data_IF_877512418138
#
_entry.id   IF_877512418138
#
_cell.length_a   1.000
_cell.length_b   1.000
_cell.length_c   1.000
_cell.angle_alpha   90.00
_cell.angle_beta   90.00
_cell.angle_gamma   90.00
#
_symmetry.space_group_name_H-M   'P 1'
#
loop_
_entity.id
_entity.type
_entity.pdbx_description
1 polymer ?
#
# COMPACT_ATOMS: atom_id res chain seq x y z
N UNK A 1 2.28 -45.40 0.21
CA UNK A 1 3.00 -44.47 -0.26
C UNK A 1 3.82 -43.52 0.81
N UNK A 2 4.71 -43.63 1.83
CA UNK A 2 4.63 -42.72 3.35
C UNK A 2 5.43 -41.20 2.66
N UNK A 3 3.98 -40.46 1.64
CA UNK A 3 3.94 -39.18 1.64
C UNK A 3 2.88 -38.14 1.93
N UNK A 4 3.20 -37.48 2.11
CA UNK A 4 1.76 -36.25 2.86
C UNK A 4 1.67 -35.40 2.53
N UNK A 5 0.97 -34.53 2.24
CA UNK A 5 0.90 -33.18 1.64
C UNK A 5 1.14 -32.41 2.96
N UNK A 6 1.59 -31.03 2.83
CA UNK A 6 2.55 -30.01 3.43
C UNK A 6 1.93 -28.75 3.04
N UNK A 7 1.91 -27.69 3.78
CA UNK A 7 1.77 -26.31 3.65
C UNK A 7 3.03 -25.55 4.72
N UNK A 8 3.47 -24.57 3.99
CA UNK A 8 4.49 -23.74 4.28
C UNK A 8 4.25 -23.09 5.52
N UNK A 9 4.73 -23.40 6.98
CA UNK A 9 4.45 -22.31 7.80
C UNK A 9 5.72 -21.57 7.95
N UNK A 10 5.19 -19.75 8.16
CA UNK A 10 6.18 -19.02 8.23
C UNK A 10 6.07 -18.46 9.66
N UNK A 11 6.81 -17.79 10.71
CA UNK A 11 6.64 -17.58 11.67
C UNK A 11 6.56 -16.91 12.27
N UNK A 12 4.89 -16.51 13.06
CA UNK A 12 4.47 -15.57 13.42
C UNK A 12 5.27 -14.31 14.02
N UNK A 13 5.10 -13.45 13.56
CA UNK A 13 5.64 -11.93 14.03
C UNK A 13 5.34 -12.20 15.35
N UNK A 14 6.13 -11.45 15.81
CA UNK A 14 6.32 -11.16 17.76
C UNK A 14 5.91 -9.54 17.83
N UNK A 15 5.36 -9.50 18.15
CA UNK A 15 4.57 -8.30 18.87
C UNK A 15 5.83 -7.92 19.91
N UNK A 16 6.04 -6.29 19.67
CA UNK A 16 6.70 -5.50 20.12
C UNK A 16 6.73 -5.87 22.01
N UNK A 17 7.49 -5.38 22.64
CA UNK A 17 6.90 -5.56 24.15
C UNK A 17 5.73 -4.37 24.85
N UNK A 18 6.41 -3.14 24.05
CA UNK A 18 5.60 -1.72 24.28
C UNK A 18 4.48 -1.89 23.38
N UNK A 19 3.63 -2.70 22.78
CA UNK A 19 2.95 -2.51 21.54
C UNK A 19 1.75 -2.02 22.07
N UNK A 20 1.20 -1.98 23.00
CA UNK A 20 0.00 -1.44 23.22
C UNK A 20 0.21 0.37 23.73
N UNK A 21 1.14 0.19 24.20
CA UNK A 21 1.52 2.07 24.47
C UNK A 21 1.77 2.70 23.19
N UNK A 22 2.76 1.91 22.42
CA UNK A 22 2.49 2.40 20.72
C UNK A 22 1.10 2.55 19.93
N UNK A 23 0.07 1.77 20.63
CA UNK A 23 -1.07 1.92 19.92
C UNK A 23 -1.73 3.02 19.86
N UNK A 24 -1.63 2.75 21.62
CA UNK A 24 -2.25 3.83 22.60
C UNK A 24 -1.91 5.52 22.02
N UNK A 25 -0.71 5.30 21.82
CA UNK A 25 -0.10 6.80 21.29
C UNK A 25 -0.44 7.38 20.05
N UNK A 26 -0.22 6.49 19.21
CA UNK A 26 -0.98 6.33 17.86
C UNK A 26 -2.42 6.58 17.27
N UNK A 27 -3.33 6.34 18.43
CA UNK A 27 -4.70 6.08 18.61
C UNK A 27 -4.82 7.88 19.01
N UNK A 28 -4.21 8.00 19.82
CA UNK A 28 -4.54 9.87 20.44
C UNK A 28 -3.95 10.29 19.45
N UNK A 29 -2.57 10.58 18.76
CA UNK A 29 -2.14 11.58 17.90
C UNK A 29 -2.96 11.34 16.59
N UNK A 30 -3.72 10.39 16.11
CA UNK A 30 -4.97 10.48 15.38
C UNK A 30 -6.12 11.45 15.73
N UNK A 31 -6.69 10.80 16.85
CA UNK A 31 -8.26 11.87 17.63
C UNK A 31 -7.52 13.07 17.55
N UNK A 32 -6.45 13.14 18.44
CA UNK A 32 -6.11 14.91 18.10
C UNK A 32 -5.77 16.19 16.70
N UNK A 33 -5.45 15.16 16.01
CA UNK A 33 -5.43 15.41 14.29
C UNK A 33 -6.60 15.95 13.70
N UNK A 34 -7.33 15.00 14.02
CA UNK A 34 -8.71 14.80 13.37
C UNK A 34 -9.63 15.96 14.26
N UNK A 35 -9.72 15.75 15.35
CA UNK A 35 -10.52 16.72 16.13
C UNK A 35 -9.82 18.14 15.66
N UNK A 36 -8.19 18.62 15.69
CA UNK A 36 -8.16 19.91 15.79
C UNK A 36 -8.32 20.42 14.72
N UNK A 37 -8.21 19.44 13.73
CA UNK A 37 -8.50 20.65 11.87
C UNK A 37 -9.78 20.09 11.24
N UNK A 38 -10.80 19.31 12.36
CA UNK A 38 -12.08 19.16 11.76
C UNK A 38 -11.95 18.26 10.72
N UNK A 39 -11.25 17.15 10.64
CA UNK A 39 -10.80 16.29 9.89
C UNK A 39 -12.11 15.27 9.28
N UNK A 40 -13.10 15.07 8.28
CA UNK A 40 -14.09 14.37 7.79
C UNK A 40 -13.58 12.71 8.03
N UNK A 41 -14.77 11.72 7.80
CA UNK A 41 -14.32 10.39 7.57
C UNK A 41 -14.21 10.08 6.72
N UNK A 42 -14.02 10.85 5.12
CA UNK A 42 -13.80 10.79 3.82
C UNK A 42 -12.53 11.21 3.60
N UNK A 43 -11.77 11.94 4.32
CA UNK A 43 -10.86 12.99 4.61
C UNK A 43 -9.53 11.98 5.40
N UNK A 44 -10.13 11.06 6.26
CA UNK A 44 -8.79 9.99 6.92
C UNK A 44 -9.25 8.60 6.16
N UNK A 45 -7.41 8.59 5.03
CA UNK A 45 -7.47 7.82 4.44
C UNK A 45 -6.35 6.68 4.95
N UNK A 46 -6.62 5.81 4.53
CA UNK A 46 -5.20 4.31 5.43
C UNK A 46 -4.76 3.96 3.55
N UNK A 47 -3.93 3.74 3.83
CA UNK A 47 -3.22 2.94 2.66
C UNK A 47 -1.97 2.36 2.76
N UNK A 48 -2.22 0.64 2.12
CA UNK A 48 -1.16 -0.31 2.33
C UNK A 48 -0.72 -0.73 1.07
N UNK A 49 0.50 -1.48 1.03
CA UNK A 49 1.38 -1.98 -0.12
C UNK A 49 0.87 -2.97 -0.05
N UNK A 50 0.17 -4.13 -1.09
CA UNK A 50 0.26 -5.53 -0.92
C UNK A 50 1.18 -6.11 -2.63
N UNK A 51 1.39 -7.36 -2.21
CA UNK A 51 2.27 -7.99 -3.65
C UNK A 51 0.67 -8.75 -4.29
N UNK A 52 1.02 -8.45 -5.41
CA UNK A 52 -0.02 -9.48 -6.22
C UNK A 52 1.01 -9.81 -7.48
N UNK A 53 1.03 -11.54 -7.11
CA UNK A 53 1.93 -12.44 -7.61
C UNK A 53 0.84 -12.82 -8.92
N UNK A 54 1.32 -13.00 -10.21
CA UNK A 54 0.67 -13.05 -11.46
C UNK A 54 0.22 -15.17 -11.49
N UNK A 55 0.80 -15.63 -11.06
CA UNK A 55 0.12 -16.96 -10.94
C UNK A 55 0.64 -17.36 -9.28
N UNK A 56 -0.52 -17.86 -8.65
CA UNK A 56 -0.44 -17.72 -7.18
C UNK A 56 -0.06 -19.27 -7.20
N UNK A 57 0.52 -19.90 -7.16
CA UNK A 57 0.63 -21.40 -6.61
C UNK A 57 0.34 -21.58 -5.83
N UNK A 58 0.19 -22.97 -5.60
CA UNK A 58 -0.56 -23.56 -4.61
C UNK A 58 0.85 -23.85 -3.59
N UNK A 59 0.84 -23.33 -2.37
CA UNK A 59 2.13 -23.92 -1.78
C UNK A 59 2.45 -24.93 -0.95
N UNK A 60 1.16 -26.34 -1.68
CA UNK A 60 1.34 -27.13 -1.39
C UNK A 60 2.50 -27.96 -2.23
N UNK A 61 3.00 -29.22 -1.48
CA UNK A 61 4.08 -29.93 -2.06
C UNK A 61 3.65 -31.40 -1.36
N UNK A 62 4.25 -32.45 -1.94
CA UNK A 62 4.00 -34.03 -1.47
C UNK A 62 5.90 -33.91 -0.87
N UNK A 63 5.73 -34.25 0.51
CA UNK A 63 6.95 -34.75 0.91
C UNK A 63 7.05 -36.06 2.20
N UNK A 64 8.24 -36.66 2.15
CA UNK A 64 7.91 -37.93 3.03
C UNK A 64 7.51 -37.79 4.50
N UNK A 65 6.76 -38.36 4.68
CA UNK A 65 5.57 -38.34 5.89
C UNK A 65 7.05 -38.12 7.42
N UNK A 66 6.58 -37.83 7.72
CA UNK A 66 7.42 -37.17 9.35
C UNK A 66 8.92 -36.03 8.86
N UNK A 67 8.86 -35.20 7.55
CA UNK A 67 10.09 -34.80 7.80
C UNK A 67 9.57 -33.29 8.42
N UNK A 68 10.54 -32.46 8.91
CA UNK A 68 10.74 -31.39 9.67
C UNK A 68 10.86 -30.15 8.61
N UNK A 69 11.28 -30.51 7.30
CA UNK A 69 12.08 -29.08 6.49
C UNK A 69 11.46 -29.71 5.17
N UNK A 70 10.24 -29.20 4.59
CA UNK A 70 10.21 -29.45 3.23
C UNK A 70 10.07 -28.21 2.41
N UNK A 71 11.80 -28.46 1.18
CA UNK A 71 12.00 -27.71 0.42
C UNK A 71 10.95 -27.51 -0.82
N UNK A 72 9.99 -26.54 -1.26
CA UNK A 72 9.36 -26.29 -2.28
C UNK A 72 10.08 -25.96 -3.52
N UNK A 73 10.51 -26.08 -4.74
CA UNK A 73 11.33 -25.98 -5.83
C UNK A 73 10.02 -24.78 -6.57
N UNK A 74 10.76 -23.56 -6.86
CA UNK A 74 10.63 -22.57 -7.86
C UNK A 74 8.80 -21.72 -7.09
N UNK A 75 9.31 -21.88 -5.70
CA UNK A 75 8.27 -20.73 -4.98
C UNK A 75 9.25 -19.38 -4.77
N UNK A 76 10.88 -19.29 -4.95
CA UNK A 76 11.51 -18.46 -5.35
C UNK A 76 11.56 -17.08 -6.00
N UNK A 77 11.05 -17.93 -7.79
CA UNK A 77 10.80 -16.98 -8.48
C UNK A 77 9.07 -16.22 -8.41
N UNK A 78 9.19 -14.93 -7.76
CA UNK A 78 8.15 -14.27 -7.45
C UNK A 78 7.87 -13.32 -8.78
N UNK A 79 7.19 -14.17 -9.67
CA UNK A 79 6.70 -12.32 -11.07
C UNK A 79 5.83 -11.93 -10.38
N UNK A 80 5.77 -10.43 -9.78
CA UNK A 80 4.78 -10.57 -8.75
C UNK A 80 4.89 -8.51 -9.15
N UNK A 81 4.03 -7.93 -8.82
CA UNK A 81 3.82 -6.38 -8.99
C UNK A 81 3.22 -5.80 -7.56
N UNK A 82 3.90 -4.48 -7.22
CA UNK A 82 3.26 -4.64 -5.96
C UNK A 82 2.20 -2.94 -6.25
N UNK A 83 0.79 -3.20 -5.36
CA UNK A 83 -0.31 -2.85 -5.87
C UNK A 83 -0.47 -1.94 -4.50
N UNK A 84 -0.46 -0.54 -4.63
CA UNK A 84 -0.61 0.44 -3.20
C UNK A 84 -2.64 0.54 -3.47
N UNK A 85 -3.18 -0.22 -2.12
CA UNK A 85 -4.22 -0.22 -1.92
C UNK A 85 -4.57 1.01 -1.07
N UNK A 86 -6.10 1.93 -1.66
CA UNK A 86 -6.31 3.06 -0.43
C UNK A 86 -7.75 2.83 0.05
N UNK A 87 -8.14 3.29 1.37
CA UNK A 87 -9.55 3.33 1.97
C UNK A 87 -9.45 4.74 2.56
N UNK A 88 -10.77 5.20 2.10
CA UNK A 88 -11.25 6.25 3.29
C UNK A 88 -11.93 5.99 4.54
N UNK A 89 -11.94 6.20 5.80
CA UNK A 89 -12.33 5.77 6.61
C UNK A 89 -14.32 5.72 6.54
N UNK A 90 -14.75 6.43 5.52
CA UNK A 90 -16.19 6.38 5.18
C UNK A 90 -16.49 5.10 4.43
N UNK A 91 -15.47 4.12 4.10
CA UNK A 91 -15.20 3.08 3.09
C UNK A 91 -15.32 3.29 2.10
N UNK A 92 -14.70 4.58 1.33
CA UNK A 92 -14.78 4.79 0.06
C UNK A 92 -13.06 4.30 -0.46
N UNK A 93 -13.50 3.26 -1.75
CA UNK A 93 -11.94 2.92 -1.97
C UNK A 93 -11.56 4.28 -3.30
N UNK A 94 -10.36 4.22 -2.91
CA UNK A 94 -9.38 5.68 -3.64
C UNK A 94 -9.02 4.27 -5.23
N UNK A 95 -8.80 4.71 -6.23
CA UNK A 95 -8.11 4.32 -7.31
C UNK A 95 -6.84 3.42 -6.67
N UNK A 96 -6.59 2.19 -7.88
CA UNK A 96 -5.37 1.48 -7.57
C UNK A 96 -4.09 2.08 -7.99
N UNK A 97 -3.39 2.04 -7.54
CA UNK A 97 -1.47 2.09 -8.14
C UNK A 97 -0.98 0.93 -8.12
N UNK A 98 -0.79 0.19 -9.32
CA UNK A 98 -0.11 -1.05 -9.81
C UNK A 98 1.49 -0.75 -10.13
N UNK A 99 2.00 -0.86 -9.29
CA UNK A 99 3.48 -1.03 -9.76
C UNK A 99 4.40 -2.14 -10.57
N UNK A 100 5.39 -1.73 -11.91
CA UNK A 100 5.58 -2.70 -12.55
C UNK A 100 6.47 -3.14 -12.65
N UNK A 101 7.81 -4.43 -12.61
CA UNK A 101 8.75 -4.16 -12.47
C UNK A 101 9.80 -3.61 -14.23
N UNK A 102 10.35 -3.17 -14.27
CA UNK A 102 10.94 -3.09 -15.10
C UNK A 102 11.36 -0.87 -15.57
N UNK A 103 11.75 -0.40 -17.16
CA UNK A 103 12.22 0.67 -17.01
C UNK A 103 11.56 1.00 -18.31
N UNK A 104 10.15 0.53 -18.90
CA UNK A 104 10.14 1.32 -20.41
C UNK A 104 8.94 1.11 -19.94
N UNK A 105 7.52 1.65 -20.90
CA UNK A 105 6.37 1.19 -21.41
C UNK A 105 5.69 -0.01 -21.76
N UNK A 106 6.68 -1.02 -22.46
CA UNK A 106 6.56 -1.98 -22.82
C UNK A 106 6.65 -3.29 -21.00
N UNK A 107 7.30 -2.53 -20.35
CA UNK A 107 6.55 -3.08 -18.74
C UNK A 107 5.44 -3.15 -18.31
N UNK A 108 4.65 -2.29 -18.65
CA UNK A 108 3.23 -2.51 -18.39
C UNK A 108 2.04 -2.90 -19.14
N UNK A 109 0.93 -3.41 -18.88
CA UNK A 109 0.14 -3.97 -19.36
C UNK A 109 -0.40 -3.22 -20.75
N UNK A 110 -0.25 -3.88 -21.70
CA UNK A 110 -1.04 -3.76 -23.38
C UNK A 110 -2.13 -2.92 -23.14
N UNK A 111 -1.97 -1.66 -23.84
CA UNK A 111 -3.29 -0.47 -24.22
C UNK A 111 -4.10 -1.06 -24.79
N UNK A 112 -4.30 -2.50 -25.26
CA UNK A 112 -4.94 -3.05 -25.92
C UNK A 112 -5.98 -4.38 -25.00
N UNK A 113 -5.05 -4.35 -24.26
CA UNK A 113 -5.85 -5.54 -22.89
C UNK A 113 -7.36 -5.43 -22.75
N UNK A 114 -8.13 -6.62 -22.74
CA UNK A 114 -9.41 -6.34 -22.21
C UNK A 114 -9.24 -5.54 -20.81
N UNK A 115 -10.21 -4.54 -20.47
CA UNK A 115 -10.52 -3.73 -19.91
C UNK A 115 -9.44 -2.67 -19.30
N UNK A 116 -8.50 -2.85 -19.77
CA UNK A 116 -7.29 -1.66 -20.04
C UNK A 116 -8.21 -0.48 -20.22
N UNK A 117 -9.05 0.34 -20.97
CA UNK A 117 -9.32 1.51 -20.59
C UNK A 117 -10.42 1.73 -19.83
N UNK A 118 -11.17 0.35 -19.07
CA UNK A 118 -12.30 0.61 -17.90
C UNK A 118 -11.32 1.20 -16.73
N UNK A 119 -10.25 0.36 -16.66
CA UNK A 119 -8.82 0.28 -15.60
C UNK A 119 -8.61 1.93 -15.38
N UNK A 120 -8.18 2.68 -16.68
CA UNK A 120 -7.71 3.43 -16.62
C UNK A 120 -9.30 4.54 -16.74
N UNK A 121 -10.32 4.67 -16.58
CA UNK A 121 -11.29 5.45 -16.65
C UNK A 121 -11.99 5.59 -15.54
N UNK A 122 -11.82 4.36 -14.73
CA UNK A 122 -11.87 4.30 -13.31
C UNK A 122 -10.93 4.84 -12.46
N UNK A 123 -9.96 5.64 -12.69
CA UNK A 123 -8.27 6.76 -12.49
C UNK A 123 -7.50 5.81 -11.92
N UNK A 124 -7.28 4.00 -12.14
CA UNK A 124 -5.96 3.55 -11.80
C UNK A 124 -5.04 3.54 -12.22
N UNK A 125 -3.79 3.96 -12.08
CA UNK A 125 -2.29 3.85 -12.15
C UNK A 125 -1.60 2.84 -12.36
N UNK A 126 -1.43 2.47 -13.80
CA UNK A 126 -0.34 1.09 -13.96
C UNK A 126 1.14 2.29 -13.97
N UNK A 127 1.71 1.84 -13.47
CA UNK A 127 3.33 2.49 -13.34
C UNK A 127 4.32 1.88 -13.55
N UNK A 128 5.54 2.09 -14.09
CA UNK A 128 6.59 1.24 -13.96
C UNK A 128 7.87 1.86 -12.70
N UNK A 129 8.37 0.63 -12.07
CA UNK A 129 9.04 1.39 -10.74
C UNK A 129 10.60 2.09 -10.90
N UNK A 130 10.64 1.62 -12.65
CA UNK A 130 11.97 2.17 -13.27
C UNK A 130 13.24 1.29 -12.76
N UNK A 131 13.01 0.43 -11.83
CA UNK A 131 13.96 -0.24 -11.45
C UNK A 131 14.41 -1.91 -11.70
N UNK A 132 14.30 -2.87 -12.01
CA UNK A 132 15.00 -4.64 -11.62
C UNK A 132 13.89 -4.88 -10.71
N UNK A 133 13.30 -4.17 -10.19
CA UNK A 133 12.06 -4.76 -8.90
C UNK A 133 10.55 -3.95 -9.26
N UNK A 134 10.12 -4.59 -8.84
CA UNK A 134 8.45 -3.95 -8.68
C UNK A 134 8.44 -3.23 -7.52
N UNK A 135 9.26 -3.04 -6.96
CA UNK A 135 9.12 -2.73 -5.15
C UNK A 135 8.31 -0.95 -5.87
N UNK A 136 7.52 -0.47 -4.64
CA UNK A 136 7.34 1.09 -4.61
C UNK A 136 9.10 1.64 -4.15
N UNK A 137 9.10 3.16 -4.81
CA UNK A 137 10.09 4.07 -4.70
C UNK A 137 9.61 5.25 -4.50
N UNK A 138 10.48 6.39 -4.27
CA UNK A 138 9.95 7.72 -4.11
C UNK A 138 9.45 8.22 -5.34
N UNK A 139 9.70 8.03 -6.28
CA UNK A 139 8.84 8.43 -7.33
C UNK A 139 7.44 7.69 -7.66
N UNK A 140 7.31 6.40 -7.61
CA UNK A 140 6.03 6.17 -7.33
C UNK A 140 4.98 5.89 -6.18
N UNK A 141 5.95 6.63 -5.32
CA UNK A 141 5.37 7.47 -3.79
C UNK A 141 4.81 8.39 -4.18
N UNK A 142 5.64 9.63 -4.86
CA UNK A 142 4.75 10.61 -5.27
C UNK A 142 3.92 11.12 -6.30
N UNK A 143 4.05 9.98 -7.36
CA UNK A 143 3.10 10.23 -8.44
C UNK A 143 1.77 9.14 -7.88
N UNK A 144 1.53 8.41 -6.83
CA UNK A 144 0.79 7.93 -6.31
C UNK A 144 -0.14 9.43 -5.39
N UNK A 145 0.93 9.94 -4.51
CA UNK A 145 0.12 11.17 -3.86
C UNK A 145 -0.19 12.22 -5.08
N UNK A 146 0.13 12.42 -5.73
CA UNK A 146 -0.39 13.27 -6.98
C UNK A 146 -1.57 12.97 -7.62
N UNK A 147 -1.53 11.97 -8.27
CA UNK A 147 -2.24 11.25 -9.00
C UNK A 147 -3.41 10.92 -8.64
N UNK A 148 -3.57 10.66 -7.42
CA UNK A 148 -4.61 9.76 -7.43
C UNK A 148 -5.31 10.45 -5.47
N UNK A 149 -3.88 10.61 -4.77
CA UNK A 149 -4.63 11.09 -2.99
C UNK A 149 -4.83 12.13 -3.27
N UNK A 150 -4.10 12.96 -3.71
CA UNK A 150 -4.77 14.45 -3.71
C UNK A 150 -5.55 15.06 -4.93
N UNK A 151 -5.99 14.61 -5.78
CA UNK A 151 -7.00 14.91 -6.42
C UNK A 151 -8.03 14.18 -5.69
N UNK A 152 -7.94 12.95 -5.09
CA UNK A 152 -9.36 12.60 -4.68
C UNK A 152 -10.33 13.49 -2.86
N UNK A 153 -9.28 13.61 -2.25
CA UNK A 153 -9.03 14.63 -1.21
C UNK A 153 -9.57 16.19 -1.91
N UNK A 154 -9.10 16.52 -3.04
CA UNK A 154 -9.56 17.87 -3.49
C UNK A 154 -11.03 17.51 -4.04
N UNK A 155 -11.33 16.74 -4.45
CA UNK A 155 -12.96 16.09 -5.14
C UNK A 155 -13.80 16.21 -3.90
N UNK A 156 -13.25 15.62 -2.72
CA UNK A 156 -14.21 15.46 -1.66
C UNK A 156 -14.15 16.97 -0.74
N UNK A 157 -13.12 17.22 -0.40
CA UNK A 157 -13.67 18.84 -0.47
C UNK A 157 -14.52 19.52 -1.01
N UNK A 158 -14.54 19.65 -1.80
CA UNK A 158 -15.32 20.68 -2.98
C UNK A 158 -16.70 19.55 -2.98
N UNK A 159 -17.42 18.01 -3.05
CA UNK A 159 -18.15 17.61 -2.42
C UNK A 159 -18.97 17.96 -1.04
N UNK A 160 -18.04 17.91 -0.12
CA UNK A 160 -18.61 18.45 1.24
C UNK A 160 -18.84 19.56 1.75
N UNK A 161 -18.41 20.71 0.19
CA UNK A 161 -18.19 21.85 0.52
C UNK A 161 -17.51 22.84 1.44
N UNK A 162 -16.43 22.37 1.60
CA UNK A 162 -15.26 22.57 2.82
C UNK A 162 -14.54 23.59 2.34
N UNK A 163 -13.72 24.11 3.17
CA UNK A 163 -12.79 25.22 2.85
C UNK A 163 -11.52 25.05 1.93
N UNK A 164 -10.76 25.31 0.96
CA UNK A 164 -9.83 24.85 -0.26
C UNK A 164 -8.50 24.36 0.89
N UNK A 165 -8.49 24.86 2.17
CA UNK A 165 -7.54 24.37 2.87
C UNK A 165 -7.78 23.50 3.87
N UNK A 166 -8.76 22.85 3.88
CA UNK A 166 -9.06 21.75 4.30
C UNK A 166 -8.29 20.66 4.72
N UNK A 167 -7.70 19.74 5.73
CA UNK A 167 -6.84 19.28 6.25
C UNK A 167 -7.59 17.81 6.08
N UNK A 168 -6.23 17.11 5.49
CA UNK A 168 -6.75 15.23 5.34
C UNK A 168 -5.60 14.95 6.06
N UNK A 169 -5.97 13.67 6.70
CA UNK A 169 -5.05 12.94 7.21
C UNK A 169 -4.98 11.71 6.39
N UNK A 170 -3.96 11.00 6.01
CA UNK A 170 -3.17 10.04 5.37
C UNK A 170 -2.27 8.99 5.97
N UNK A 171 -2.37 7.85 6.57
CA UNK A 171 -2.20 6.68 7.03
C UNK A 171 -1.34 5.60 6.42
N UNK A 172 -0.11 5.35 6.62
CA UNK A 172 0.72 3.96 5.90
C UNK A 172 1.19 3.54 6.78
N UNK A 173 2.13 2.57 6.53
CA UNK A 173 3.37 1.56 7.61
C UNK A 173 4.85 2.28 7.49
N UNK A 174 5.22 1.75 8.36
CA UNK A 174 6.38 2.46 8.49
C UNK A 174 7.56 1.66 8.01
N UNK A 175 7.59 2.19 6.77
CA UNK A 175 8.47 1.58 5.72
C UNK A 175 9.58 2.66 4.84
N UNK A 176 11.05 1.99 5.01
CA UNK A 176 12.05 2.83 4.41
C UNK A 176 11.70 4.07 3.77
N UNK A 177 10.81 3.75 2.51
CA UNK A 177 10.69 5.09 1.78
C UNK A 177 9.57 5.61 2.28
N UNK A 178 8.49 5.20 3.13
CA UNK A 178 8.04 6.08 3.41
C UNK A 178 8.72 7.04 4.47
N UNK A 179 9.29 6.57 5.52
CA UNK A 179 9.54 7.06 6.40
C UNK A 179 10.75 8.30 5.92
N UNK A 180 11.25 8.22 4.86
CA UNK A 180 12.03 8.88 4.19
C UNK A 180 12.20 9.92 4.21
N UNK A 181 13.66 11.07 4.58
CA UNK A 181 13.28 12.35 5.04
C UNK A 181 12.91 13.09 3.63
N UNK A 182 13.74 12.88 2.58
CA UNK A 182 12.98 13.13 1.35
C UNK A 182 11.75 13.42 0.71
N UNK A 183 10.99 12.22 0.75
CA UNK A 183 9.77 12.31 1.08
C UNK A 183 8.62 12.99 1.88
N UNK A 184 8.89 12.72 3.15
CA UNK A 184 8.34 13.21 4.20
C UNK A 184 8.48 15.65 3.67
N UNK A 185 10.16 15.82 3.81
CA UNK A 185 9.98 16.47 3.19
C UNK A 185 9.55 17.41 1.79
N UNK A 186 9.32 16.39 1.04
CA UNK A 186 8.56 16.52 -0.56
C UNK A 186 6.87 16.76 0.06
N UNK A 187 6.44 15.97 1.07
CA UNK A 187 5.12 15.95 1.03
C UNK A 187 4.42 17.49 1.86
N UNK A 188 5.42 17.80 2.83
CA UNK A 188 5.24 19.07 3.40
C UNK A 188 5.14 20.17 2.53
N UNK A 189 6.06 20.17 1.78
CA UNK A 189 6.10 21.44 0.30
C UNK A 189 5.33 21.42 -0.32
N UNK A 190 4.68 19.75 -1.20
CA UNK A 190 3.88 20.04 -2.33
C UNK A 190 2.16 19.60 -2.12
N UNK A 191 2.02 19.35 -0.72
CA UNK A 191 0.94 18.16 -0.20
C UNK A 191 0.38 19.37 1.20
N UNK A 192 1.01 20.44 1.65
CA UNK A 192 0.33 20.88 3.16
C UNK A 192 -0.95 20.50 3.49
N UNK A 193 -1.59 20.50 2.99
CA UNK A 193 -2.58 20.26 3.65
C UNK A 193 -2.88 18.47 3.99
N UNK A 194 -1.90 17.71 3.28
CA UNK A 194 -1.84 16.51 4.09
C UNK A 194 -1.18 15.98 4.77
N UNK A 195 -1.89 15.77 6.07
CA UNK A 195 -0.78 15.19 7.41
C UNK A 195 -0.68 13.68 6.90
N UNK A 196 0.49 13.42 7.21
CA UNK A 196 1.35 11.82 7.03
C UNK A 196 1.75 11.48 8.69
N UNK A 197 0.52 10.79 8.93
CA UNK A 197 0.89 9.13 9.53
C UNK A 197 0.93 7.64 9.42
N UNK A 198 1.80 7.47 10.84
CA UNK A 198 1.82 5.82 10.43
C UNK A 198 1.26 5.25 11.29
N UNK A 199 1.35 3.80 10.75
CA UNK A 199 0.87 2.52 11.74
C UNK A 199 2.23 2.54 12.11
N UNK A 200 2.09 1.90 13.67
CA UNK A 200 2.88 1.31 14.96
C UNK A 200 3.80 0.48 14.35
N UNK A 201 5.17 0.16 13.83
CA UNK A 201 5.81 -0.93 13.78
C UNK A 201 5.71 -2.29 14.22
N UNK A 202 5.14 -3.34 13.41
CA UNK A 202 4.98 -4.51 14.32
C UNK A 202 3.77 -5.04 14.67
N UNK A 203 2.78 -4.16 14.73
CA UNK A 203 1.47 -4.16 15.72
C UNK A 203 0.71 -3.63 14.71
N UNK A 204 0.46 -4.60 13.14
CA UNK A 204 -0.60 -4.73 12.55
C UNK A 204 -0.75 -6.57 12.52
#
# INVERSE_FOLDING_TARGET
LGWSPHQSTQAVQKLPTDWEDQCIRSCLRKAYVIKEHDIPASLFINSDQTQLVYAPGDKMTWSKTGEKQVKVVNVEEKRAITVMVSVASDGQALPLQAIYTGKSSRSLPNSAASNYDDAINAGFRLVSSMTATYWSNQTTMKDFANDILAPYISAEIERLGLPPNQKALWTIDVFSVHCSREFCMWMKENHPNIFLDYVPGGCT
#
